data_IF_109648824712
#
_entry.id   IF_109648824712
#
_cell.length_a   1.000
_cell.length_b   1.000
_cell.length_c   1.000
_cell.angle_alpha   90.00
_cell.angle_beta   90.00
_cell.angle_gamma   90.00
#
_symmetry.space_group_name_H-M   'P 1'
#
loop_
_entity.id
_entity.type
_entity.pdbx_description
1 polymer ?
#
# COMPACT_ATOMS: atom_id res chain seq x y z
N UNK A 1 -66.52 0.46 -21.71
CA UNK A 1 -67.50 0.72 -23.07
C UNK A 1 -67.36 1.47 -23.65
N UNK A 2 -66.11 2.25 -23.37
CA UNK A 2 -65.18 2.13 -25.22
C UNK A 2 -66.33 3.15 -26.54
N UNK A 3 -65.47 3.67 -27.11
CA UNK A 3 -64.17 4.37 -27.74
C UNK A 3 -64.13 5.41 -28.18
N UNK A 4 -62.83 6.02 -28.00
CA UNK A 4 -62.39 7.01 -29.21
C UNK A 4 -63.16 7.83 -30.02
N UNK A 5 -62.06 8.65 -31.28
CA UNK A 5 -60.97 9.02 -31.15
C UNK A 5 -60.81 11.02 -31.90
N UNK A 6 -59.82 10.80 -32.16
CA UNK A 6 -58.90 11.78 -32.72
C UNK A 6 -59.39 13.21 -33.06
N UNK A 7 -58.47 15.22 -33.04
CA UNK A 7 -57.17 15.00 -33.46
C UNK A 7 -56.97 16.12 -34.20
N UNK A 8 -56.30 17.36 -33.04
CA UNK A 8 -55.74 18.52 -34.85
C UNK A 8 -54.92 19.37 -33.83
N UNK A 9 -54.17 20.02 -34.09
CA UNK A 9 -52.81 20.66 -33.62
C UNK A 9 -52.98 22.16 -34.05
N UNK A 10 -52.28 23.26 -32.98
CA UNK A 10 -51.35 24.05 -33.19
C UNK A 10 -50.76 24.26 -32.08
N UNK A 11 -49.23 24.79 -32.68
CA UNK A 11 -48.20 25.17 -32.31
C UNK A 11 -48.14 26.99 -30.97
N UNK A 12 -47.74 26.53 -30.17
CA UNK A 12 -47.04 27.90 -29.72
C UNK A 12 -45.24 27.65 -28.83
N UNK A 13 -44.16 27.40 -29.78
CA UNK A 13 -42.80 28.21 -29.32
C UNK A 13 -42.89 28.66 -28.11
N UNK A 14 -41.66 28.12 -27.49
CA UNK A 14 -41.59 28.66 -25.68
C UNK A 14 -39.66 28.53 -26.05
N UNK A 15 -39.02 28.50 -26.12
CA UNK A 15 -37.48 28.29 -26.30
C UNK A 15 -37.12 28.81 -25.07
N UNK A 16 -36.38 27.60 -24.34
CA UNK A 16 -35.41 27.36 -23.23
C UNK A 16 -34.15 26.47 -23.67
N UNK A 17 -33.14 27.06 -24.56
CA UNK A 17 -31.75 26.39 -24.55
C UNK A 17 -31.47 25.89 -23.49
N UNK A 18 -31.77 24.22 -23.17
CA UNK A 18 -30.64 23.43 -22.66
C UNK A 18 -29.38 22.23 -23.33
N UNK A 19 -28.57 22.56 -23.23
CA UNK A 19 -27.35 22.10 -24.29
C UNK A 19 -27.12 20.88 -23.58
N UNK A 20 -27.43 19.93 -24.62
CA UNK A 20 -27.65 18.42 -24.51
C UNK A 20 -26.18 17.51 -24.10
N UNK A 21 -24.89 17.80 -23.61
CA UNK A 21 -24.37 16.77 -23.91
C UNK A 21 -23.66 16.36 -22.39
N UNK A 22 -23.67 17.05 -21.10
CA UNK A 22 -23.41 16.94 -20.26
C UNK A 22 -24.15 15.62 -19.24
N UNK A 23 -23.07 14.39 -19.64
CA UNK A 23 -23.67 12.99 -18.62
C UNK A 23 -23.66 13.75 -17.16
N UNK A 24 -24.75 13.44 -16.38
CA UNK A 24 -24.90 13.50 -15.11
C UNK A 24 -23.25 13.73 -14.12
N UNK A 25 -22.48 14.47 -13.57
CA UNK A 25 -21.56 14.05 -12.91
C UNK A 25 -22.25 13.59 -11.36
N UNK A 26 -21.09 12.11 -11.15
CA UNK A 26 -21.59 11.34 -10.10
C UNK A 26 -21.52 11.65 -8.55
N UNK A 27 -20.17 12.50 -8.63
CA UNK A 27 -20.11 12.58 -7.52
C UNK A 27 -19.43 14.45 -8.06
N UNK A 28 -19.81 15.53 -7.03
CA UNK A 28 -19.21 17.42 -6.73
C UNK A 28 -18.01 17.11 -6.53
N UNK A 29 -17.12 18.03 -6.95
CA UNK A 29 -16.17 18.65 -6.18
C UNK A 29 -16.70 19.19 -4.49
N UNK A 30 -15.65 18.80 -3.72
CA UNK A 30 -15.86 18.92 -2.36
C UNK A 30 -17.23 17.80 -1.90
N UNK A 31 -17.34 17.18 -2.60
CA UNK A 31 -18.59 16.02 -1.67
C UNK A 31 -17.66 14.93 -0.58
N UNK A 32 -17.91 14.72 0.19
CA UNK A 32 -17.78 13.48 1.05
C UNK A 32 -18.24 12.35 0.79
N UNK A 33 -17.57 11.48 0.80
CA UNK A 33 -17.52 10.33 -0.17
C UNK A 33 -17.20 9.04 0.71
N UNK A 34 -17.88 7.99 0.12
CA UNK A 34 -17.31 6.54 0.68
C UNK A 34 -16.13 5.82 -0.25
N UNK A 35 -15.16 5.73 -0.21
CA UNK A 35 -13.80 5.22 -1.41
C UNK A 35 -13.17 3.87 -0.86
N UNK A 36 -13.49 3.15 -1.76
CA UNK A 36 -13.03 1.99 -1.24
C UNK A 36 -11.41 2.31 -1.79
N UNK A 37 -10.64 1.53 -0.56
CA UNK A 37 -9.02 1.26 -0.64
C UNK A 37 -8.90 -0.36 -0.29
N UNK A 38 -8.29 -0.67 -1.54
CA UNK A 38 -8.20 -2.19 -0.77
C UNK A 38 -9.58 -2.99 -0.71
N UNK A 39 -9.72 -3.93 0.63
CA UNK A 39 -11.12 -4.96 0.83
C UNK A 39 -12.12 -3.73 1.83
N UNK A 40 -11.14 -2.94 1.57
CA UNK A 40 -12.25 -1.82 3.18
C UNK A 40 -12.40 -0.38 2.45
N UNK A 41 -14.10 0.24 3.15
CA UNK A 41 -13.93 1.53 2.53
C UNK A 41 -13.78 2.71 3.98
N UNK A 42 -12.94 3.64 3.07
CA UNK A 42 -13.12 4.54 3.92
C UNK A 42 -13.65 5.88 3.87
N UNK A 43 -13.88 6.97 4.72
CA UNK A 43 -14.48 8.49 4.40
C UNK A 43 -13.20 9.43 3.48
N UNK A 44 -13.93 9.62 2.22
CA UNK A 44 -13.14 10.54 1.63
C UNK A 44 -13.63 11.80 0.99
N UNK A 45 -12.92 12.64 0.50
CA UNK A 45 -14.21 13.85 -0.14
C UNK A 45 -13.14 14.08 -1.72
N UNK A 46 -13.90 14.21 -2.49
CA UNK A 46 -13.61 14.22 -3.81
C UNK A 46 -12.64 16.03 -3.35
N UNK A 47 -11.87 15.91 -4.21
CA UNK A 47 -11.35 17.08 -4.54
C UNK A 47 -11.20 17.86 -5.82
N UNK A 48 -11.12 17.00 -6.88
CA UNK A 48 -11.18 17.27 -8.30
C UNK A 48 -11.66 16.04 -8.76
N UNK A 49 -12.30 16.85 -10.19
CA UNK A 49 -13.21 16.06 -11.00
C UNK A 49 -13.50 16.41 -12.63
N UNK A 50 -12.90 15.29 -13.14
CA UNK A 50 -12.12 15.06 -14.37
C UNK A 50 -12.90 14.25 -15.36
N UNK A 51 -14.06 14.34 -16.26
CA UNK A 51 -15.00 14.51 -17.10
C UNK A 51 -14.04 13.94 -18.11
N UNK A 52 -13.71 12.94 -18.91
CA UNK A 52 -13.31 12.19 -19.94
C UNK A 52 -14.37 11.96 -20.85
N UNK A 53 -14.19 11.84 -22.75
CA UNK A 53 -15.42 11.80 -23.53
C UNK A 53 -16.05 10.01 -22.81
N UNK A 54 -15.67 9.31 -22.08
CA UNK A 54 -16.56 7.86 -21.74
C UNK A 54 -16.17 7.71 -20.54
N UNK A 55 -15.41 8.58 -19.71
CA UNK A 55 -14.87 7.43 -18.19
C UNK A 55 -15.14 9.13 -16.98
N UNK A 56 -15.05 9.46 -15.99
CA UNK A 56 -15.00 10.50 -14.46
C UNK A 56 -14.97 9.84 -13.96
N UNK A 57 -13.67 10.64 -13.43
CA UNK A 57 -12.15 10.38 -12.74
C UNK A 57 -12.15 11.25 -11.64
N UNK A 58 -11.74 11.16 -10.45
CA UNK A 58 -12.26 11.45 -9.29
C UNK A 58 -11.20 11.93 -8.46
N UNK A 59 -10.46 12.78 -8.20
CA UNK A 59 -9.06 12.81 -7.26
C UNK A 59 -9.58 13.16 -5.60
N UNK A 60 -9.47 11.96 -5.12
CA UNK A 60 -9.85 11.94 -3.68
C UNK A 60 -8.98 11.91 -2.53
N UNK A 61 -9.35 12.73 -1.50
CA UNK A 61 -8.20 12.73 -0.31
C UNK A 61 -9.25 11.93 0.33
N UNK A 62 -8.47 10.77 1.11
CA UNK A 62 -9.21 10.22 2.41
C UNK A 62 -8.53 10.87 3.68
N UNK A 63 -10.19 10.94 4.63
CA UNK A 63 -10.26 12.12 5.59
C UNK A 63 -9.22 10.97 7.08
N UNK A 64 -8.48 11.94 7.29
CA UNK A 64 -6.85 11.45 8.52
C UNK A 64 -6.32 11.03 8.03
N UNK A 65 -5.87 10.98 6.68
CA UNK A 65 -4.75 10.21 5.51
C UNK A 65 -3.91 11.55 5.34
N UNK A 66 -2.47 10.71 5.35
CA UNK A 66 -1.67 11.90 4.42
C UNK A 66 -1.91 11.99 3.38
N UNK A 67 -1.74 13.49 2.20
CA UNK A 67 -2.36 13.90 1.06
C UNK A 67 -1.05 12.99 0.09
N UNK A 68 -0.01 12.36 0.41
CA UNK A 68 0.87 11.97 -0.16
C UNK A 68 0.04 10.52 -0.96
N UNK A 69 -1.35 9.40 -0.10
CA UNK A 69 -2.41 8.77 -0.49
C UNK A 69 -3.60 9.75 -1.35
N UNK A 70 -3.43 10.45 -1.49
CA UNK A 70 -4.40 11.30 -2.29
C UNK A 70 -4.11 10.72 -3.69
N UNK A 71 -5.36 10.25 -4.63
CA UNK A 71 -5.40 9.48 -5.58
C UNK A 71 -6.60 9.66 -6.96
N UNK A 72 -6.33 9.29 -7.86
CA UNK A 72 -7.35 9.62 -9.00
C UNK A 72 -7.74 8.28 -8.87
N UNK A 73 -9.31 8.43 -8.89
CA UNK A 73 -10.29 6.52 -8.93
C UNK A 73 -11.09 7.17 -9.88
N UNK A 74 -11.54 6.24 -10.67
CA UNK A 74 -13.14 6.04 -11.21
C UNK A 74 -14.48 6.00 -10.55
N UNK A 75 -15.33 6.07 -10.88
CA UNK A 75 -16.80 6.50 -10.14
C UNK A 75 -16.98 5.06 -9.46
N UNK A 76 -16.46 3.57 -9.99
CA UNK A 76 -16.98 2.67 -9.38
C UNK A 76 -16.40 2.39 -7.75
N UNK A 77 -15.32 2.86 -7.39
CA UNK A 77 -14.57 3.24 -6.40
C UNK A 77 -15.05 3.76 -5.01
N UNK A 78 -16.36 4.59 -5.83
CA UNK A 78 -16.86 5.60 -5.05
C UNK A 78 -18.80 5.24 -4.40
N UNK A 79 -18.55 5.92 -3.42
CA UNK A 79 -20.11 4.96 -2.70
C UNK A 79 -20.38 6.78 -2.72
N UNK A 80 -21.70 6.99 -2.84
CA UNK A 80 -22.45 7.85 -1.87
C UNK A 80 -22.46 8.09 -0.06
N UNK A 81 -22.45 8.85 0.24
CA UNK A 81 -22.34 9.08 1.85
C UNK A 81 -23.89 8.87 2.22
N UNK A 82 -24.57 7.84 2.16
CA UNK A 82 -25.94 6.81 2.36
C UNK A 82 -25.55 6.36 3.98
N UNK A 83 -26.69 5.91 4.49
CA UNK A 83 -26.91 5.43 5.84
C UNK A 83 -26.71 3.85 5.14
N UNK A 84 -26.30 3.15 4.31
CA UNK A 84 -26.42 2.16 3.70
C UNK A 84 -25.25 1.72 3.48
N UNK A 85 -24.35 2.24 2.62
CA UNK A 85 -23.44 2.65 2.02
C UNK A 85 -22.29 2.46 3.86
N UNK A 86 -22.66 3.40 4.40
CA UNK A 86 -22.33 3.46 6.34
C UNK A 86 -22.71 2.21 6.52
N UNK A 87 -23.74 1.53 6.69
CA UNK A 87 -23.77 0.64 7.21
C UNK A 87 -22.74 -0.97 6.40
N UNK A 88 -22.58 -0.88 5.06
CA UNK A 88 -21.58 -1.58 4.73
C UNK A 88 -20.21 -1.43 4.77
N UNK A 89 -19.75 -0.31 5.37
CA UNK A 89 -18.50 -0.09 6.23
C UNK A 89 -18.42 -0.43 7.09
N UNK A 90 -19.29 -0.52 8.00
CA UNK A 90 -19.01 -0.94 9.12
C UNK A 90 -19.16 -2.92 9.23
N UNK A 91 -19.83 -3.13 8.29
CA UNK A 91 -20.28 -4.55 8.42
C UNK A 91 -18.77 -5.42 7.93
N UNK A 92 -18.12 -4.79 6.71
CA UNK A 92 -16.87 -4.90 6.24
C UNK A 92 -15.84 -4.53 7.17
N UNK A 93 -15.92 -3.95 8.32
CA UNK A 93 -14.72 -3.42 9.67
C UNK A 93 -15.49 -4.59 10.50
N UNK A 94 -16.04 -5.11 11.00
CA UNK A 94 -16.60 -5.94 12.03
C UNK A 94 -16.40 -7.73 11.35
N UNK A 95 -16.50 -7.54 9.78
CA UNK A 95 -16.49 -9.12 9.52
C UNK A 95 -14.56 -9.12 9.55
N UNK A 96 -14.03 -8.33 9.34
CA UNK A 96 -12.57 -8.48 9.12
C UNK A 96 -12.12 -8.82 10.40
N UNK A 97 -13.17 -7.73 11.91
CA UNK A 97 -12.88 -8.06 13.30
C UNK A 97 -13.33 -9.65 13.61
N UNK A 98 -14.06 -10.27 12.94
CA UNK A 98 -14.86 -11.14 13.77
C UNK A 98 -14.28 -12.77 13.34
N UNK A 99 -13.25 -12.82 12.78
CA UNK A 99 -12.12 -13.63 11.98
C UNK A 99 -10.64 -13.67 13.27
N UNK A 100 -10.99 -12.88 14.58
CA UNK A 100 -9.82 -12.96 15.19
C UNK A 100 -10.45 -13.30 17.02
N UNK A 101 -11.58 -13.90 16.52
CA UNK A 101 -12.33 -14.46 17.94
C UNK A 101 -13.05 -15.72 18.04
N UNK A 102 -12.54 -17.12 17.90
CA UNK A 102 -12.12 -18.23 18.40
C UNK A 102 -11.26 -18.35 19.41
N UNK A 103 -10.42 -17.56 19.95
CA UNK A 103 -9.93 -18.21 21.12
C UNK A 103 -9.53 -16.78 22.34
N UNK A 104 -9.89 -16.17 22.77
CA UNK A 104 -9.56 -16.29 24.11
C UNK A 104 -10.83 -15.39 25.12
N UNK A 105 -10.88 -16.40 26.36
CA UNK A 105 -11.90 -15.89 27.61
C UNK A 105 -11.29 -15.12 28.35
N UNK A 106 -12.13 -13.98 29.07
CA UNK A 106 -11.46 -13.60 30.46
C UNK A 106 -10.82 -12.34 30.64
N UNK A 107 -11.29 -11.51 30.52
CA UNK A 107 -11.98 -10.69 31.82
C UNK A 107 -11.07 -9.24 31.95
N UNK A 108 -11.25 -7.79 31.96
CA UNK A 108 -12.78 -7.13 32.75
C UNK A 108 -12.46 -5.58 32.79
N UNK A 109 -12.91 -4.97 32.42
CA UNK A 109 -13.28 -3.50 33.12
C UNK A 109 -11.91 -2.29 33.12
N UNK A 110 -11.80 -1.23 32.63
CA UNK A 110 -12.94 -0.26 32.73
C UNK A 110 -12.19 0.63 31.98
N UNK A 111 -13.75 1.69 31.20
CA UNK A 111 -13.69 3.11 31.52
C UNK A 111 -12.59 4.30 30.99
N UNK A 112 -12.51 5.11 30.58
CA UNK A 112 -13.14 6.26 29.60
C UNK A 112 -12.85 7.37 29.13
N UNK A 113 -12.82 7.67 28.27
CA UNK A 113 -13.12 9.18 27.86
C UNK A 113 -12.23 10.56 28.03
N UNK A 114 -12.34 11.38 27.17
CA UNK A 114 -12.73 12.92 27.07
C UNK A 114 -10.89 13.46 26.29
N UNK A 115 -10.33 14.76 26.12
CA UNK A 115 -10.86 15.52 25.03
C UNK A 115 -10.06 17.13 25.08
N UNK A 116 -10.00 17.27 24.08
CA UNK A 116 -9.39 19.04 23.84
C UNK A 116 -7.38 19.55 23.70
N UNK A 117 -7.41 19.40 23.29
CA UNK A 117 -7.45 20.28 22.09
C UNK A 117 -6.33 21.47 22.86
N UNK A 118 -5.19 22.20 21.55
CA UNK A 118 -5.07 23.37 21.62
C UNK A 118 -3.83 23.75 20.48
N UNK A 119 -3.74 24.91 19.79
CA UNK A 119 -3.11 25.09 18.76
C UNK A 119 -1.75 25.64 19.04
N UNK A 120 -0.69 26.24 17.80
CA UNK A 120 0.83 26.51 17.54
C UNK A 120 1.59 25.70 17.09
N UNK A 121 2.05 25.56 16.15
CA UNK A 121 3.03 26.72 15.67
C UNK A 121 3.01 27.06 14.33
N UNK A 122 2.69 28.40 13.56
CA UNK A 122 3.12 28.89 12.65
C UNK A 122 4.20 29.69 12.38
N UNK A 123 5.10 28.99 11.04
CA UNK A 123 6.04 29.77 10.57
C UNK A 123 6.25 28.78 9.11
N UNK A 124 6.05 29.35 8.32
CA UNK A 124 6.94 30.65 7.72
C UNK A 124 8.18 30.85 6.60
N UNK A 125 7.96 31.52 5.11
CA UNK A 125 8.71 31.39 4.30
C UNK A 125 9.05 30.05 2.97
N UNK A 126 8.50 29.83 1.95
CA UNK A 126 8.21 30.79 0.95
C UNK A 126 9.42 31.59 -0.09
N UNK A 127 9.12 30.55 -1.55
CA UNK A 127 9.44 31.33 -2.21
C UNK A 127 8.47 30.43 -3.84
N UNK A 128 7.93 31.44 -4.59
CA UNK A 128 7.50 31.06 -5.89
C UNK A 128 8.02 31.49 -6.82
N UNK A 129 8.53 30.40 -7.91
CA UNK A 129 8.64 31.01 -9.54
C UNK A 129 8.04 29.75 -10.60
N UNK A 130 7.34 30.93 -11.42
CA UNK A 130 6.27 30.76 -12.67
C UNK A 130 7.03 30.14 -14.22
N UNK A 131 6.82 28.87 -14.16
CA UNK A 131 5.99 28.66 -15.41
C UNK A 131 6.98 29.46 -16.45
N UNK A 132 6.98 28.14 -17.83
CA UNK A 132 6.41 27.29 -18.77
C UNK A 132 7.39 26.82 -19.62
N UNK A 133 7.04 26.31 -20.60
CA UNK A 133 6.62 24.46 -21.38
C UNK A 133 7.52 23.68 -21.95
N UNK A 134 6.74 22.60 -21.90
CA UNK A 134 6.85 21.74 -23.27
C UNK A 134 8.25 20.75 -23.32
N UNK A 135 7.55 19.10 -23.44
CA UNK A 135 7.71 18.13 -24.00
C UNK A 135 6.65 17.07 -23.50
N UNK A 136 5.37 17.06 -24.36
CA UNK A 136 4.52 15.92 -24.30
C UNK A 136 5.17 14.74 -24.76
N UNK A 137 5.40 14.20 -23.33
CA UNK A 137 5.83 12.77 -23.62
C UNK A 137 4.45 11.68 -23.31
N UNK A 138 4.09 11.25 -24.41
CA UNK A 138 2.82 10.09 -24.28
C UNK A 138 3.30 8.94 -22.81
N UNK A 139 3.25 9.46 -22.00
CA UNK A 139 2.97 8.24 -20.73
C UNK A 139 1.26 7.65 -20.69
N UNK A 140 1.19 6.79 -21.82
CA UNK A 140 0.11 6.01 -22.15
C UNK A 140 0.24 4.75 -20.67
N UNK A 141 0.90 4.86 -19.31
CA UNK A 141 0.73 3.95 -18.91
C UNK A 141 -0.40 2.88 -18.86
N UNK A 142 -0.52 1.79 -19.63
CA UNK A 142 -1.37 0.47 -19.67
C UNK A 142 -1.84 0.23 -18.31
N UNK A 143 -2.59 0.31 -17.93
CA UNK A 143 -3.24 0.25 -16.39
C UNK A 143 -3.77 -1.15 -16.21
N UNK A 144 -2.97 -2.19 -17.51
CA UNK A 144 -3.57 -3.61 -17.20
C UNK A 144 -2.27 -4.67 -16.38
N UNK A 145 -0.82 -4.33 -16.81
CA UNK A 145 0.05 -4.96 -15.75
C UNK A 145 0.04 -4.98 -14.76
N UNK A 146 -1.01 -5.45 -13.74
CA UNK A 146 -0.54 -5.73 -12.12
C UNK A 146 0.01 -6.75 -12.24
N UNK A 147 1.34 -6.74 -11.93
CA UNK A 147 2.61 -7.79 -11.60
C UNK A 147 1.94 -8.20 -10.23
N UNK A 148 1.44 -9.36 -9.96
CA UNK A 148 1.20 -10.03 -9.14
C UNK A 148 1.94 -10.95 -8.31
N UNK A 149 3.01 -10.80 -7.53
CA UNK A 149 3.74 -11.95 -6.63
C UNK A 149 2.30 -12.46 -5.29
N UNK A 150 2.06 -13.64 -5.68
CA UNK A 150 1.27 -14.13 -4.18
C UNK A 150 2.34 -14.22 -2.92
N UNK A 151 2.12 -14.05 -2.41
CA UNK A 151 2.89 -13.56 -0.64
C UNK A 151 2.33 -14.88 0.00
N UNK A 152 2.66 -16.45 0.60
CA UNK A 152 1.86 -16.99 1.09
C UNK A 152 0.84 -16.38 2.47
N UNK A 153 0.36 -16.47 3.00
CA UNK A 153 -0.71 -16.24 4.20
C UNK A 153 0.46 -16.07 5.46
N UNK A 154 1.45 -17.14 5.68
CA UNK A 154 2.04 -17.57 7.07
C UNK A 154 3.21 -16.38 6.98
N UNK A 155 4.13 -16.13 5.73
CA UNK A 155 4.83 -14.80 5.32
C UNK A 155 3.75 -13.45 5.46
N UNK A 156 2.06 -13.45 5.43
CA UNK A 156 1.48 -12.18 5.31
C UNK A 156 1.42 -11.75 7.02
N UNK A 157 1.13 -13.12 7.45
CA UNK A 157 1.33 -13.12 8.99
C UNK A 157 2.47 -12.31 9.84
N UNK A 158 3.17 -12.93 8.80
CA UNK A 158 4.88 -12.16 9.50
C UNK A 158 4.61 -11.19 9.44
N UNK A 159 4.86 -10.41 7.87
CA UNK A 159 4.54 -9.11 7.60
C UNK A 159 3.61 -8.23 8.74
N UNK A 160 2.49 -8.52 9.02
CA UNK A 160 1.73 -7.79 9.99
C UNK A 160 1.99 -7.79 11.74
N UNK A 161 3.15 -8.96 12.40
CA UNK A 161 3.58 -8.76 13.09
C UNK A 161 4.96 -8.38 12.93
N UNK A 162 5.44 -7.98 12.49
CA UNK A 162 6.69 -7.26 11.92
C UNK A 162 6.65 -5.65 11.74
N UNK A 163 5.26 -5.45 11.08
CA UNK A 163 4.46 -3.99 11.23
C UNK A 163 4.31 -3.46 12.97
N UNK A 164 3.36 -4.21 13.28
CA UNK A 164 3.20 -4.45 14.83
C UNK A 164 4.25 -3.96 15.95
N UNK A 165 5.09 -4.96 15.57
CA UNK A 165 6.39 -4.93 16.87
C UNK A 165 7.28 -3.34 16.21
N UNK A 166 7.99 -3.26 15.25
CA UNK A 166 8.22 -2.01 14.68
C UNK A 166 7.48 -0.57 15.11
N UNK A 167 6.42 -0.52 14.25
CA UNK A 167 5.35 0.87 14.20
C UNK A 167 4.61 0.87 15.83
N UNK A 168 3.91 -0.03 16.24
CA UNK A 168 3.37 0.40 17.23
C UNK A 168 4.14 0.03 18.58
N UNK A 169 4.66 -1.00 18.77
CA UNK A 169 5.73 -1.49 19.78
C UNK A 169 6.64 -0.86 20.18
N UNK A 170 7.15 -0.07 19.25
CA UNK A 170 8.98 0.49 19.21
C UNK A 170 9.88 -0.82 19.12
N UNK A 171 9.80 -1.89 19.00
CA UNK A 171 10.53 -2.76 18.92
C UNK A 171 11.17 -3.14 17.64
N UNK A 172 12.57 -3.42 17.93
CA UNK A 172 13.53 -3.60 16.62
C UNK A 172 13.97 -4.71 16.87
N UNK A 173 14.58 -5.27 15.51
CA UNK A 173 15.19 -6.27 14.87
C UNK A 173 17.13 -5.82 15.33
N UNK A 174 17.43 -6.85 16.36
CA UNK A 174 18.95 -6.65 16.90
C UNK A 174 19.65 -6.59 15.25
N UNK A 175 20.23 -5.96 15.10
CA UNK A 175 21.51 -5.88 13.91
C UNK A 175 22.88 -5.81 14.65
N UNK A 176 23.73 -7.25 14.09
CA UNK A 176 23.63 -7.49 12.39
C UNK A 176 22.81 -8.69 12.53
N UNK A 177 21.94 -8.92 11.58
CA UNK A 177 20.98 -9.87 11.93
C UNK A 177 21.29 -11.46 11.36
N UNK A 178 21.07 -12.64 12.35
CA UNK A 178 22.09 -14.19 11.85
C UNK A 178 20.72 -15.13 11.26
N UNK A 179 20.31 -15.54 10.45
CA UNK A 179 21.15 -15.71 9.26
C UNK A 179 20.64 -14.30 8.75
N UNK A 180 21.65 -13.20 7.69
CA UNK A 180 21.25 -12.20 6.95
C UNK A 180 20.77 -12.52 6.10
N UNK A 181 20.72 -11.32 4.81
CA UNK A 181 20.35 -11.76 3.32
C UNK A 181 20.95 -12.37 2.51
N UNK A 182 22.07 -12.35 2.52
CA UNK A 182 23.12 -12.82 1.70
C UNK A 182 23.23 -14.38 1.97
N UNK A 183 22.77 -14.89 3.61
CA UNK A 183 23.23 -15.93 3.79
C UNK A 183 21.78 -16.85 3.83
N UNK A 184 20.78 -15.84 3.57
CA UNK A 184 19.61 -16.67 3.25
C UNK A 184 19.38 -16.51 1.67
N UNK A 185 20.13 -15.91 0.50
CA UNK A 185 19.86 -16.05 -0.49
C UNK A 185 21.05 -17.32 -0.81
N UNK A 186 22.63 -17.29 -0.76
CA UNK A 186 23.41 -18.28 -0.47
C UNK A 186 22.89 -19.76 -0.18
N UNK A 187 21.80 -20.05 1.26
CA UNK A 187 21.17 -20.89 1.27
C UNK A 187 20.05 -21.51 0.44
N UNK A 188 19.11 -20.64 -0.49
CA UNK A 188 18.25 -21.00 -1.71
C UNK A 188 19.04 -21.43 -2.88
N UNK A 189 20.09 -20.48 -2.86
CA UNK A 189 20.82 -20.93 -4.37
C UNK A 189 21.67 -22.75 -4.11
N UNK A 190 22.22 -23.10 -3.03
CA UNK A 190 21.94 -24.25 -2.46
C UNK A 190 21.47 -24.82 -2.07
N UNK A 191 20.11 -25.16 -1.62
CA UNK A 191 19.18 -25.73 -1.98
C UNK A 191 18.18 -25.83 -3.53
N UNK A 192 18.54 -25.13 -4.87
CA UNK A 192 18.15 -25.18 -6.13
C UNK A 192 19.16 -25.98 -6.81
N UNK A 193 20.27 -25.91 -6.14
CA UNK A 193 21.53 -26.48 -7.26
C UNK A 193 21.51 -27.91 -6.65
N UNK A 194 21.06 -28.40 -5.67
CA UNK A 194 20.73 -30.00 -5.63
C UNK A 194 20.08 -30.15 -5.93
N UNK A 195 18.60 -29.53 -6.41
CA UNK A 195 17.37 -30.31 -6.92
C UNK A 195 17.76 -29.96 -8.75
N UNK A 196 17.76 -28.77 -9.14
CA UNK A 196 17.83 -29.02 -10.92
C UNK A 196 18.97 -28.03 -11.08
N UNK A 197 20.02 -28.94 -11.47
CA UNK A 197 21.28 -28.38 -12.11
C UNK A 197 21.00 -27.07 -13.07
N UNK A 198 20.33 -27.30 -14.37
CA UNK A 198 20.92 -26.35 -15.03
C UNK A 198 19.80 -25.09 -14.99
N UNK A 199 19.07 -25.59 -14.15
CA UNK A 199 18.25 -24.03 -13.13
C UNK A 199 19.12 -23.02 -12.51
N UNK A 200 20.36 -23.70 -12.24
CA UNK A 200 20.84 -23.05 -10.97
C UNK A 200 21.33 -21.58 -11.43
N UNK A 201 22.04 -21.64 -12.62
CA UNK A 201 22.56 -20.25 -13.35
C UNK A 201 21.51 -19.30 -13.17
N UNK A 202 20.63 -19.45 -13.85
CA UNK A 202 19.13 -18.24 -14.02
C UNK A 202 18.72 -17.79 -13.10
N UNK A 203 18.74 -18.82 -12.03
CA UNK A 203 18.07 -18.74 -10.51
C UNK A 203 19.86 -17.74 -9.94
N UNK A 204 20.84 -17.83 -9.81
CA UNK A 204 21.69 -16.76 -9.49
C UNK A 204 21.70 -15.49 -9.96
N UNK A 205 21.03 -15.81 -10.94
CA UNK A 205 21.44 -13.94 -11.56
C UNK A 205 20.16 -13.40 -11.09
N UNK A 206 19.14 -13.81 -10.84
CA UNK A 206 17.45 -13.59 -10.11
C UNK A 206 18.00 -12.67 -8.57
N UNK A 207 18.71 -13.97 -7.66
CA UNK A 207 18.91 -13.59 -6.52
C UNK A 207 20.41 -12.29 -6.64
N UNK A 208 21.15 -12.25 -7.48
CA UNK A 208 21.88 -11.52 -7.76
C UNK A 208 21.59 -10.22 -7.95
N UNK A 209 20.04 -9.86 -8.46
CA UNK A 209 19.54 -8.86 -8.80
C UNK A 209 18.59 -8.76 -8.00
N UNK A 210 17.81 -9.34 -6.71
CA UNK A 210 17.46 -9.09 -5.46
C UNK A 210 18.19 -8.76 -4.53
N UNK A 211 19.57 -8.98 -4.50
CA UNK A 211 20.47 -8.51 -3.20
C UNK A 211 20.71 -7.27 -3.86
N UNK A 212 21.35 -7.04 -4.70
CA UNK A 212 20.99 -5.39 -5.31
C UNK A 212 20.13 -4.43 -5.19
N UNK A 213 19.20 -5.15 -5.37
CA UNK A 213 17.60 -4.63 -5.67
C UNK A 213 17.00 -4.08 -3.93
N UNK A 214 17.48 -4.91 -2.62
CA UNK A 214 17.33 -4.79 -1.55
C UNK A 214 18.37 -3.68 -1.14
N UNK A 215 19.39 -4.17 -1.27
CA UNK A 215 21.07 -2.99 -1.18
C UNK A 215 20.40 -1.54 -1.28
N UNK A 216 19.88 -1.30 -2.36
CA UNK A 216 19.26 -0.08 -2.86
C UNK A 216 18.21 0.78 -2.52
N UNK A 217 17.26 -0.49 -1.98
CA UNK A 217 15.94 -0.19 -1.76
C UNK A 217 15.69 0.11 -0.44
N UNK A 218 16.58 -0.59 0.27
CA UNK A 218 16.18 -0.30 2.34
C UNK A 218 15.65 1.12 2.33
N UNK A 219 17.22 1.95 2.29
CA UNK A 219 16.89 2.91 2.86
C UNK A 219 15.92 4.05 2.03
N UNK A 220 15.32 3.29 0.96
CA UNK A 220 14.32 4.90 0.26
C UNK A 220 12.78 3.89 0.67
N UNK A 221 12.51 2.85 0.95
CA UNK A 221 11.36 1.93 0.67
C UNK A 221 10.96 1.15 1.65
N UNK A 222 11.57 0.54 2.13
CA UNK A 222 11.95 -0.77 3.05
C UNK A 222 11.57 -0.68 4.72
N UNK A 223 12.27 0.55 5.31
CA UNK A 223 12.54 0.87 6.82
C UNK A 223 11.48 1.81 6.95
N UNK A 224 10.84 1.55 7.87
CA UNK A 224 9.86 2.36 9.26
C UNK A 224 10.40 3.12 9.50
N UNK A 225 9.64 4.54 10.17
CA UNK A 225 10.39 5.45 10.58
C UNK A 225 11.43 5.16 11.80
N UNK A 226 10.39 4.29 12.77
CA UNK A 226 11.40 4.09 13.84
C UNK A 226 12.85 3.10 13.89
N UNK A 227 12.87 2.67 12.35
CA UNK A 227 14.29 2.00 11.85
C UNK A 227 14.88 2.83 11.40
N UNK A 228 15.03 3.58 11.27
CA UNK A 228 16.10 5.11 10.61
C UNK A 228 17.32 5.22 11.18
N UNK A 229 17.11 5.51 12.46
CA UNK A 229 18.14 5.63 13.50
C UNK A 229 19.30 4.55 13.68
N UNK A 230 18.09 3.49 13.41
CA UNK A 230 19.37 2.31 13.73
C UNK A 230 20.06 1.96 12.01
N UNK A 231 19.41 2.37 11.16
CA UNK A 231 20.16 2.40 9.81
C UNK A 231 21.16 3.68 10.18
N UNK A 232 21.72 3.93 10.27
CA UNK A 232 22.15 5.45 10.01
C UNK A 232 23.71 5.23 11.29
N UNK A 233 23.39 4.25 12.32
CA UNK A 233 24.42 4.01 13.08
C UNK A 233 24.98 2.44 12.32
N UNK A 234 24.11 1.54 12.06
CA UNK A 234 24.71 0.35 11.70
C UNK A 234 25.34 0.50 10.46
N UNK A 235 24.73 1.21 9.21
CA UNK A 235 25.08 1.13 8.09
C UNK A 235 25.86 2.14 7.62
N UNK A 236 27.68 1.95 7.56
CA UNK A 236 28.56 3.00 7.45
C UNK A 236 29.06 2.91 5.94
N UNK A 237 29.89 3.72 5.47
CA UNK A 237 30.28 3.37 3.86
C UNK A 237 31.45 2.47 3.86
N UNK A 238 30.37 1.44 2.64
CA UNK A 238 31.18 0.24 2.37
C UNK A 238 30.51 -0.70 3.09
N UNK A 239 29.59 -0.46 3.85
CA UNK A 239 28.75 -1.70 4.32
C UNK A 239 27.61 -1.98 3.62
N UNK A 240 27.14 -3.10 2.93
CA UNK A 240 26.29 -3.66 2.23
C UNK A 240 24.84 -4.06 3.24
N UNK A 241 23.85 -3.45 3.04
CA UNK A 241 22.43 -3.61 3.76
C UNK A 241 22.27 -5.21 4.03
N UNK A 242 22.54 -6.24 2.60
CA UNK A 242 22.14 -7.47 2.89
C UNK A 242 23.32 -8.01 3.61
N UNK A 243 24.30 -8.21 4.30
CA UNK A 243 25.30 -8.58 4.82
C UNK A 243 24.33 -7.77 6.20
N UNK A 244 23.99 -6.97 6.66
CA UNK A 244 23.40 -6.60 7.73
C UNK A 244 22.14 -7.40 8.24
N UNK A 245 21.29 -6.62 7.16
CA UNK A 245 19.66 -7.22 8.07
C UNK A 245 19.52 -8.78 7.18
N UNK A 246 18.17 -9.45 7.93
CA UNK A 246 17.73 -10.25 7.46
C UNK A 246 16.45 -10.61 7.17
N UNK A 247 15.93 -11.58 6.97
CA UNK A 247 14.84 -11.88 6.43
C UNK A 247 13.23 -10.94 6.82
N UNK A 248 13.34 -10.50 7.66
CA UNK A 248 12.28 -9.73 7.94
C UNK A 248 12.25 -8.41 7.21
N UNK A 249 12.76 -7.64 6.92
CA UNK A 249 13.21 -6.33 6.13
C UNK A 249 13.47 -6.82 4.53
N UNK A 250 14.04 -7.97 4.31
CA UNK A 250 13.98 -8.57 2.98
C UNK A 250 12.38 -9.17 2.58
N UNK A 251 11.65 -9.61 3.06
CA UNK A 251 10.56 -10.06 2.77
C UNK A 251 9.72 -8.46 2.99
N UNK A 252 9.96 -7.59 3.06
CA UNK A 252 9.50 -6.31 2.98
C UNK A 252 9.24 -6.00 1.61
N UNK A 253 10.82 -6.15 0.68
CA UNK A 253 11.05 -6.17 -0.50
C UNK A 253 9.41 -6.61 -1.40
N UNK A 254 9.20 -7.97 -1.06
CA UNK A 254 8.48 -8.71 -1.85
C UNK A 254 7.12 -8.29 -2.16
N UNK A 255 6.73 -7.41 -1.05
CA UNK A 255 5.65 -6.38 -0.58
C UNK A 255 5.67 -4.91 -1.87
N UNK A 256 6.70 -4.51 -1.99
CA UNK A 256 6.93 -3.78 -3.21
C UNK A 256 7.68 -4.45 -4.56
N UNK A 257 7.88 -4.72 -5.07
CA UNK A 257 8.34 -5.51 -6.10
C UNK A 257 7.51 -5.77 -6.84
N UNK A 258 6.11 -5.71 -6.51
CA UNK A 258 5.03 -5.70 -7.82
C UNK A 258 4.65 -4.22 -8.36
N UNK A 259 4.52 -3.03 -7.34
CA UNK A 259 4.48 -1.64 -7.94
C UNK A 259 5.79 -1.32 -8.80
N UNK A 260 7.26 -1.65 -8.39
CA UNK A 260 8.44 -1.63 -9.45
C UNK A 260 8.52 -2.38 -10.37
N UNK A 261 7.94 -3.54 -10.50
CA UNK A 261 8.17 -3.94 -11.86
C UNK A 261 7.12 -3.47 -12.75
N UNK A 262 5.95 -3.12 -12.71
CA UNK A 262 4.97 -2.28 -13.02
C UNK A 262 5.84 -1.16 -14.41
N UNK A 263 6.65 -0.42 -13.54
CA UNK A 263 7.30 0.49 -14.72
C UNK A 263 8.43 -0.06 -15.48
N UNK A 264 8.85 -1.86 -15.48
CA UNK A 264 9.85 -1.75 -16.26
C UNK A 264 9.48 -2.81 -17.28
N UNK A 265 9.64 -2.48 -18.68
CA UNK A 265 8.58 -3.03 -19.92
C UNK A 265 9.25 -4.52 -20.02
N UNK A 266 8.80 -5.27 -19.49
CA UNK A 266 8.95 -7.14 -19.45
C UNK A 266 8.61 -7.56 -20.11
N UNK A 267 8.90 -8.86 -21.72
CA UNK A 267 8.07 -9.20 -22.16
C UNK A 267 7.25 -10.19 -21.33
N UNK A 268 6.19 -10.97 -21.67
CA UNK A 268 5.34 -11.42 -20.71
C UNK A 268 5.45 -12.73 -19.82
N UNK A 269 6.43 -13.51 -20.61
CA UNK A 269 6.34 -14.82 -20.72
C UNK A 269 7.95 -14.78 -19.65
N UNK A 270 8.91 -13.75 -19.87
CA UNK A 270 10.12 -13.62 -19.28
C UNK A 270 9.43 -13.27 -17.50
N UNK A 271 8.79 -12.42 -18.06
CA UNK A 271 7.93 -11.62 -16.35
C UNK A 271 7.32 -12.94 -15.47
N UNK A 272 6.56 -13.87 -16.43
CA UNK A 272 5.77 -15.06 -15.58
C UNK A 272 6.99 -16.03 -15.11
N UNK A 273 7.90 -16.57 -16.03
CA UNK A 273 9.15 -17.03 -15.49
C UNK A 273 10.00 -16.33 -14.20
N UNK A 274 9.61 -14.85 -14.08
CA UNK A 274 10.33 -14.02 -13.35
C UNK A 274 9.44 -14.53 -12.07
N UNK A 275 8.32 -14.39 -11.74
CA UNK A 275 7.17 -14.28 -11.07
C UNK A 275 7.25 -15.65 -10.31
N UNK A 276 7.39 -17.08 -11.34
CA UNK A 276 7.25 -18.37 -10.67
C UNK A 276 8.67 -18.67 -9.95
N UNK A 277 10.09 -17.82 -10.11
CA UNK A 277 10.79 -18.09 -9.56
C UNK A 277 10.48 -16.92 -8.29
N UNK A 278 10.30 -15.92 -8.22
CA UNK A 278 9.83 -15.20 -7.00
C UNK A 278 9.17 -15.91 -5.86
N UNK A 279 8.22 -16.67 -6.58
CA UNK A 279 7.21 -17.45 -5.70
C UNK A 279 7.65 -18.78 -5.28
N UNK A 280 8.79 -19.69 -6.02
CA UNK A 280 9.51 -20.72 -5.51
C UNK A 280 10.11 -20.40 -4.69
N UNK A 281 10.81 -18.97 -4.27
CA UNK A 281 11.82 -18.15 -2.97
C UNK A 281 10.43 -18.24 -2.07
N UNK A 282 9.69 -17.76 -2.22
CA UNK A 282 8.39 -17.36 -1.06
C UNK A 282 8.01 -18.18 -0.50
N UNK A 283 8.12 -19.87 -0.96
CA UNK A 283 7.70 -20.92 -0.80
C UNK A 283 9.21 -21.77 -0.07
N UNK A 284 9.92 -21.21 -0.22
CA UNK A 284 11.25 -21.77 0.14
C UNK A 284 11.85 -20.99 1.64
N UNK A 285 11.25 -19.53 2.06
CA UNK A 285 11.18 -18.48 3.24
C UNK A 285 10.27 -19.12 4.34
N UNK A 286 9.15 -19.76 3.46
CA UNK A 286 7.99 -20.44 4.46
C UNK A 286 8.44 -21.78 5.02
N UNK A 287 9.01 -22.87 4.31
CA UNK A 287 9.25 -23.71 4.60
C UNK A 287 10.28 -24.10 5.31
N UNK A 288 11.29 -22.42 5.59
CA UNK A 288 12.18 -22.15 6.64
C UNK A 288 11.96 -21.33 7.95
N UNK A 289 10.79 -20.86 7.78
CA UNK A 289 10.39 -19.56 8.10
C UNK A 289 10.99 -19.76 10.23
N UNK A 290 10.55 -20.95 10.77
CA UNK A 290 11.32 -20.47 12.02
C UNK A 290 12.77 -20.12 12.24
N UNK A 291 13.68 -20.50 11.34
CA UNK A 291 15.10 -20.27 11.22
C UNK A 291 15.20 -18.70 10.94
N UNK A 292 14.69 -18.48 9.55
CA UNK A 292 14.88 -17.38 9.31
C UNK A 292 14.00 -15.87 9.88
N UNK A 293 12.89 -16.16 10.58
CA UNK A 293 12.11 -15.00 10.97
C UNK A 293 12.05 -15.09 12.57
N UNK A 294 12.42 -13.99 13.16
CA UNK A 294 12.29 -13.99 14.71
C UNK A 294 11.20 -13.96 15.36
N UNK A 295 10.85 -14.74 16.76
CA UNK A 295 9.70 -14.76 17.12
C UNK A 295 9.24 -13.32 17.77
N UNK A 296 10.15 -12.45 18.42
CA UNK A 296 9.92 -11.71 19.39
C UNK A 296 11.02 -10.43 18.90
N UNK A 297 11.55 -9.16 19.04
CA UNK A 297 12.26 -8.02 18.92
C UNK A 297 12.74 -7.33 19.76
N UNK A 298 13.67 -6.42 19.98
CA UNK A 298 14.53 -6.19 21.22
C UNK A 298 13.66 -4.69 21.29
N UNK A 299 13.59 -4.41 22.87
CA UNK A 299 12.83 -2.70 22.77
C UNK A 299 14.15 -1.89 22.86
N UNK A 300 13.72 -0.97 21.96
CA UNK A 300 14.99 0.16 22.01
C UNK A 300 15.36 0.99 23.39
N UNK A 301 16.14 1.01 23.64
CA UNK A 301 16.70 1.85 25.35
C UNK A 301 17.28 3.05 24.99
N UNK A 302 16.06 3.96 24.97
CA UNK A 302 16.01 5.42 24.77
C UNK A 302 15.00 6.00 23.90
N UNK A 303 14.50 6.75 24.54
CA UNK A 303 14.32 7.72 25.37
C UNK A 303 13.48 7.78 26.37
N UNK A 304 13.06 6.80 27.87
CA UNK A 304 12.77 7.39 28.99
C UNK A 304 13.55 8.54 29.25
N UNK A 305 13.50 9.67 29.31
CA UNK A 305 14.03 10.65 30.10
C UNK A 305 12.77 11.27 30.93
N UNK A 306 12.54 10.10 32.02
CA UNK A 306 12.11 10.54 33.13
C UNK A 306 12.11 12.17 33.20
N UNK A 307 11.12 12.94 33.26
CA UNK A 307 10.82 14.22 33.72
C UNK A 307 10.78 13.68 35.15
N UNK A 308 12.16 13.59 35.84
CA UNK A 308 11.91 14.09 37.30
C UNK A 308 11.31 15.83 37.47
N UNK A 309 9.91 15.91 37.54
CA UNK A 309 9.90 17.21 38.39
C UNK A 309 10.64 17.62 39.88
N UNK A 310 11.41 18.90 39.39
CA UNK A 310 12.10 19.69 40.56
C UNK A 310 11.33 21.41 40.55
#
# INVERSE_FOLDING_TARGET
MGSSAKDDSSTDNGDSNADPSSEPVLFAEGEKVLAYHGPCIYEAKVQKVEVLTDDQRYFVHYLGWNKNWDEWVGGSRLLKFTDENVQKQQELNKKQGSDKNTKSGRSSHHKSKSSTGTEFFAAGRGKKRKVEPGIEEKDTISDDKHVKIPIPPQLKKQLIDDWNFVTQLGKLVKLPRSPCVDDILTKYLDYRSKKDGHIADSIGEILKGLRSYFDKSLPMLLLYNKERQQYHEEIKDDISPSTVYGAEHFLRLFVKLPELLAYVNIEEETLAKLQQKLTDFLKFMKSNQSTFFLSTYEVVAGNCKEEEDD
#
